data_IF_983341991004
#
_entry.id   IF_983341991004
#
_cell.length_a   1.000
_cell.length_b   1.000
_cell.length_c   1.000
_cell.angle_alpha   90.00
_cell.angle_beta   90.00
_cell.angle_gamma   90.00
#
_symmetry.space_group_name_H-M   'P 1'
#
loop_
_entity.id
_entity.type
_entity.pdbx_description
1 polymer ?
#
# COMPACT_ATOMS: atom_id res chain seq x y z
N UNK A 1 35.74 5.12 -30.36
CA UNK A 1 35.34 4.26 -29.13
C UNK A 1 35.36 4.99 -27.76
N UNK A 2 34.27 5.80 -27.52
CA UNK A 2 34.25 6.45 -26.18
C UNK A 2 33.94 5.70 -25.26
N UNK A 3 34.55 5.76 -23.70
CA UNK A 3 33.56 4.85 -22.56
C UNK A 3 32.55 5.55 -22.32
N UNK A 4 31.31 4.93 -22.17
CA UNK A 4 30.22 4.86 -21.29
C UNK A 4 31.04 5.38 -19.63
N UNK A 5 30.63 6.37 -19.78
CA UNK A 5 30.99 6.93 -18.27
C UNK A 5 29.25 6.52 -17.22
N UNK A 6 29.25 6.07 -16.59
CA UNK A 6 28.37 5.32 -15.37
C UNK A 6 28.21 6.84 -14.99
N UNK A 7 27.09 7.35 -14.74
CA UNK A 7 26.42 8.52 -13.99
C UNK A 7 26.21 7.51 -12.82
N UNK A 8 26.80 8.01 -11.78
CA UNK A 8 26.19 7.57 -10.45
C UNK A 8 25.66 8.22 -10.21
N UNK A 9 24.12 8.13 -10.20
CA UNK A 9 22.95 8.72 -9.77
C UNK A 9 22.91 8.60 -8.40
N UNK A 10 22.87 9.50 -7.32
CA UNK A 10 23.24 10.01 -6.13
C UNK A 10 21.43 9.24 -5.40
N UNK A 11 21.30 8.36 -4.82
CA UNK A 11 20.35 7.74 -4.43
C UNK A 11 19.28 8.93 -3.69
N UNK A 12 18.52 9.36 -4.31
CA UNK A 12 18.10 10.07 -2.95
C UNK A 12 17.45 10.10 -1.82
N UNK A 13 17.38 10.50 -1.32
CA UNK A 13 17.56 10.40 0.39
C UNK A 13 16.49 9.91 0.98
N UNK A 14 16.54 8.57 2.11
CA UNK A 14 15.04 7.97 2.25
C UNK A 14 13.83 8.58 3.10
N UNK A 15 13.18 8.04 2.64
CA UNK A 15 11.75 9.11 3.12
C UNK A 15 11.86 9.60 4.63
N UNK A 16 12.05 8.44 5.36
CA UNK A 16 12.10 9.10 6.44
C UNK A 16 12.76 9.74 7.32
N UNK A 17 13.89 10.13 7.04
CA UNK A 17 14.88 11.22 6.34
C UNK A 17 14.48 12.60 6.76
N UNK A 18 13.08 12.94 5.45
CA UNK A 18 12.45 13.65 5.15
C UNK A 18 11.85 14.37 6.43
N UNK A 19 11.76 13.87 7.24
CA UNK A 19 10.09 13.74 8.56
C UNK A 19 10.79 14.06 9.64
N UNK A 20 10.33 15.17 10.66
CA UNK A 20 10.50 15.15 12.11
C UNK A 20 10.55 13.43 12.82
N UNK A 21 11.10 13.15 13.56
CA UNK A 21 10.43 11.85 14.53
C UNK A 21 9.25 12.23 15.14
N UNK A 22 9.21 13.28 15.70
CA UNK A 22 7.85 13.70 15.93
C UNK A 22 6.47 13.00 15.27
N UNK A 23 6.91 13.60 13.48
CA UNK A 23 5.87 13.42 12.65
C UNK A 23 5.85 11.88 12.19
N UNK A 24 7.62 11.11 12.40
CA UNK A 24 7.25 9.73 12.13
C UNK A 24 6.28 9.27 13.55
N UNK A 25 6.51 9.43 14.67
CA UNK A 25 5.57 9.06 16.24
C UNK A 25 4.49 9.07 16.02
N UNK A 26 4.04 10.29 15.18
CA UNK A 26 2.59 10.38 15.04
C UNK A 26 1.83 9.65 14.35
N UNK A 27 2.84 8.57 13.15
CA UNK A 27 1.72 7.84 12.42
C UNK A 27 1.22 6.53 13.38
N UNK A 28 -0.39 6.05 13.23
CA UNK A 28 -1.14 5.00 13.48
C UNK A 28 -1.19 3.81 12.62
N UNK A 29 -0.76 2.79 13.79
CA UNK A 29 -1.14 1.45 12.82
C UNK A 29 -2.87 1.20 12.97
N UNK A 30 -3.64 1.89 12.06
CA UNK A 30 -4.86 1.61 12.26
C UNK A 30 -5.50 0.26 11.33
N UNK A 31 -6.70 0.08 11.82
CA UNK A 31 -7.64 -1.04 11.10
C UNK A 31 -7.67 -1.18 9.43
N UNK A 32 -7.23 -1.96 8.95
CA UNK A 32 -7.12 -2.43 7.63
C UNK A 32 -6.38 -1.14 6.95
N UNK A 33 -7.18 -0.07 5.66
CA UNK A 33 -6.66 0.70 5.04
C UNK A 33 -6.51 1.82 5.77
N UNK A 34 -6.82 2.11 7.19
CA UNK A 34 -7.00 3.84 7.40
C UNK A 34 -5.55 4.28 7.91
N UNK A 35 -5.57 5.60 7.30
CA UNK A 35 -4.49 6.84 7.24
C UNK A 35 -3.73 6.43 6.18
N UNK A 36 -4.23 5.47 5.34
CA UNK A 36 -3.28 5.29 3.93
C UNK A 36 -3.58 6.26 2.99
N UNK A 37 -4.09 7.10 2.84
CA UNK A 37 -3.99 8.70 2.24
C UNK A 37 -4.21 10.13 2.79
N UNK A 38 -3.76 9.76 4.13
CA UNK A 38 -3.56 10.89 4.75
C UNK A 38 -1.57 10.91 5.34
N UNK A 39 -1.26 10.07 5.62
CA UNK A 39 0.61 10.40 6.19
C UNK A 39 1.50 10.29 5.00
N UNK A 40 1.88 11.66 4.73
CA UNK A 40 2.55 12.06 4.14
C UNK A 40 4.19 12.09 4.75
N UNK A 41 5.40 12.12 3.96
CA UNK A 41 5.67 11.98 2.17
C UNK A 41 5.18 10.16 2.07
N UNK A 42 4.52 9.32 2.61
CA UNK A 42 4.88 8.31 1.59
C UNK A 42 3.63 7.44 1.40
N UNK A 43 2.14 8.68 1.09
CA UNK A 43 1.09 8.50 0.63
C UNK A 43 1.56 8.83 -1.32
N UNK A 44 2.28 10.49 -0.93
CA UNK A 44 2.63 10.85 -2.52
C UNK A 44 3.23 9.84 -3.17
N UNK A 45 4.44 9.08 -2.29
CA UNK A 45 5.52 8.85 -2.69
C UNK A 45 4.86 7.02 -3.72
N UNK A 46 3.65 6.48 -2.98
CA UNK A 46 3.19 5.03 -2.91
C UNK A 46 2.14 5.07 -3.63
N UNK A 47 1.52 6.36 -3.71
CA UNK A 47 0.00 6.43 -4.48
C UNK A 47 0.12 6.42 -5.73
N UNK A 48 1.08 6.93 -6.42
CA UNK A 48 1.20 6.87 -8.45
C UNK A 48 1.78 5.58 -8.48
N UNK A 49 1.79 4.49 -7.60
CA UNK A 49 2.32 3.03 -8.13
C UNK A 49 0.52 1.93 -8.10
N UNK A 50 -0.06 2.92 -7.81
CA UNK A 50 -1.73 1.92 -7.19
C UNK A 50 -2.89 1.93 -8.44
N UNK A 51 -2.79 1.11 -9.33
CA UNK A 51 -3.46 0.92 -10.20
C UNK A 51 -4.64 -0.47 -10.56
N UNK A 52 -5.56 -0.64 -11.12
CA UNK A 52 -6.16 -1.84 -11.02
C UNK A 52 -7.48 -1.48 -12.27
N UNK A 53 -7.65 -1.06 -13.22
CA UNK A 53 -8.27 -1.22 -13.94
C UNK A 53 -8.60 -2.13 -14.91
N UNK A 54 -6.83 -2.94 -15.30
CA UNK A 54 -7.11 -4.52 -16.19
C UNK A 54 -6.19 -5.25 -15.58
N UNK A 55 -6.08 -6.62 -15.39
CA UNK A 55 -5.60 -7.51 -14.59
C UNK A 55 -3.98 -7.21 -15.08
N UNK A 56 -3.49 -6.39 -16.32
CA UNK A 56 -2.15 -6.85 -16.75
C UNK A 56 -1.52 -5.65 -15.79
N UNK A 57 -2.74 -4.49 -15.56
CA UNK A 57 -2.38 -3.60 -14.73
C UNK A 57 -2.27 -3.62 -13.00
N UNK A 58 -3.44 -4.55 -12.67
CA UNK A 58 -2.93 -4.76 -11.39
C UNK A 58 -1.65 -5.74 -10.59
N UNK A 59 -1.30 -6.51 -12.01
CA UNK A 59 -0.39 -6.91 -11.74
C UNK A 59 0.95 -6.05 -11.73
N UNK A 60 1.35 -5.55 -13.08
CA UNK A 60 2.22 -4.14 -12.51
C UNK A 60 2.17 -3.62 -11.49
N UNK A 61 0.72 -2.93 -10.84
CA UNK A 61 0.71 -2.35 -9.60
C UNK A 61 1.31 -3.06 -8.29
N UNK A 62 1.17 -4.18 -8.33
CA UNK A 62 1.16 -4.71 -7.17
C UNK A 62 2.63 -5.11 -7.43
N UNK A 63 3.49 -5.58 -8.38
CA UNK A 63 4.67 -5.92 -8.39
C UNK A 63 5.62 -4.57 -8.33
N UNK A 64 5.05 -2.96 -8.81
CA UNK A 64 5.82 -2.00 -8.02
C UNK A 64 5.45 -1.84 -6.59
N UNK A 65 4.35 -1.89 -6.23
CA UNK A 65 4.16 -1.74 -4.22
C UNK A 65 5.06 -3.01 -3.81
N UNK A 66 5.43 -4.26 -3.84
CA UNK A 66 6.09 -5.18 -3.86
C UNK A 66 7.32 -4.46 -3.87
N UNK A 67 8.07 -3.69 -4.71
CA UNK A 67 9.27 -3.61 -5.44
C UNK A 67 9.70 -2.29 -4.07
N UNK A 68 8.74 -1.50 -3.22
CA UNK A 68 8.34 -0.19 -3.21
C UNK A 68 8.54 -0.53 -1.57
N UNK A 69 8.06 -1.36 -1.18
CA UNK A 69 7.39 -2.59 0.55
C UNK A 69 9.24 -2.78 0.62
N UNK A 70 10.30 -3.31 -0.42
CA UNK A 70 11.28 -3.97 -0.33
C UNK A 70 12.26 -2.65 -0.12
N UNK A 71 12.12 -1.82 -1.19
CA UNK A 71 13.34 -0.45 -0.93
C UNK A 71 12.61 0.13 0.74
N UNK A 72 11.65 0.14 1.09
CA UNK A 72 11.70 0.52 2.64
C UNK A 72 11.85 -0.07 3.76
N UNK A 73 11.67 -1.59 3.33
CA UNK A 73 12.60 -2.81 4.40
C UNK A 73 14.30 -2.44 4.06
N UNK A 74 14.85 -2.85 3.11
CA UNK A 74 16.13 -2.61 2.47
C UNK A 74 16.72 -1.28 3.91
N UNK A 75 15.78 -0.04 3.75
CA UNK A 75 16.29 1.39 4.83
C UNK A 75 15.61 1.23 6.65
N UNK A 76 15.22 -0.08 6.59
CA UNK A 76 14.44 -0.67 7.82
C UNK A 76 13.58 0.67 8.23
N UNK A 77 12.29 1.17 7.26
CA UNK A 77 11.32 1.84 6.90
C UNK A 77 10.13 0.79 7.62
N UNK A 78 10.17 1.11 8.97
CA UNK A 78 8.45 0.34 9.16
C UNK A 78 7.53 1.22 8.77
N UNK A 79 7.63 2.57 8.72
CA UNK A 79 6.12 3.39 8.30
C UNK A 79 5.96 3.29 6.67
N UNK A 80 6.76 3.04 5.73
CA UNK A 80 7.02 2.97 4.65
C UNK A 80 6.41 1.84 4.36
N UNK A 81 6.97 0.34 4.42
CA UNK A 81 6.65 -0.77 5.03
C UNK A 81 4.75 -0.92 5.05
N UNK A 82 4.38 -0.77 5.99
CA UNK A 82 2.90 -0.56 6.72
C UNK A 82 2.15 0.18 5.62
N UNK A 83 3.04 1.60 5.35
CA UNK A 83 2.02 2.55 3.76
C UNK A 83 1.52 1.38 3.09
N UNK A 84 2.75 0.84 2.87
CA UNK A 84 2.84 -0.09 1.52
C UNK A 84 2.11 -1.02 1.37
N UNK A 85 2.19 -1.53 2.29
CA UNK A 85 1.18 -3.21 2.64
C UNK A 85 -0.55 -2.41 2.42
N UNK A 86 -1.13 -1.60 3.28
CA UNK A 86 -1.74 -0.81 3.02
C UNK A 86 -2.36 -0.09 1.85
N UNK A 87 -1.88 0.53 1.01
CA UNK A 87 -2.27 0.36 -0.64
C UNK A 87 -2.32 -0.87 -1.33
N UNK A 88 -1.55 -2.03 -0.64
CA UNK A 88 -1.44 -3.22 -1.85
C UNK A 88 -3.22 -4.33 -1.10
N UNK A 89 -3.32 -3.43 0.26
CA UNK A 89 -4.61 -3.77 1.05
C UNK A 89 -5.80 -3.25 0.63
N UNK A 90 -6.03 -1.86 0.09
CA UNK A 90 -6.86 -0.73 -0.76
C UNK A 90 -6.91 -1.43 -2.27
N UNK A 91 -5.89 -1.65 -2.76
CA UNK A 91 -6.26 -2.57 -4.13
C UNK A 91 -6.96 -3.72 -4.19
N UNK A 92 -6.78 -4.85 -2.80
CA UNK A 92 -7.40 -6.16 -2.69
C UNK A 92 -8.80 -6.00 -2.69
N UNK A 93 -9.16 -4.60 -1.75
CA UNK A 93 -10.67 -4.70 -1.11
C UNK A 93 -11.29 -3.95 -2.40
N UNK A 94 -10.71 -2.72 -2.71
CA UNK A 94 -11.45 -1.82 -4.20
C UNK A 94 -11.58 -2.93 -4.97
N UNK A 95 -10.86 -3.93 -5.58
CA UNK A 95 -11.00 -4.44 -7.08
C UNK A 95 -11.89 -5.50 -6.54
N UNK A 96 -12.34 -6.19 -5.10
CA UNK A 96 -12.95 -6.98 -4.88
C UNK A 96 -14.69 -6.46 -4.37
N UNK A 97 -14.58 -5.05 -4.54
CA UNK A 97 -16.09 -3.92 -4.47
C UNK A 97 -16.52 -4.12 -6.05
N UNK A 98 -15.20 -3.90 -6.85
CA UNK A 98 -15.97 -3.82 -8.24
C UNK A 98 -15.96 -4.74 -9.03
N UNK A 99 -15.81 -6.14 -8.75
CA UNK A 99 -15.80 -7.71 -8.44
C UNK A 99 -17.55 -7.79 -8.22
N UNK A 100 -17.96 -7.28 -7.28
CA UNK A 100 -19.50 -7.36 -6.39
C UNK A 100 -20.32 -6.53 -6.87
N UNK A 101 -19.78 -5.26 -7.44
CA UNK A 101 -21.02 -3.85 -7.62
C UNK A 101 -20.07 -3.42 -8.70
N UNK A 102 -20.87 -3.52 -9.94
CA UNK A 102 -20.88 -3.19 -11.06
C UNK A 102 -20.77 -1.64 -10.99
N UNK A 103 -19.37 -0.71 -11.37
CA UNK A 103 -18.76 0.39 -11.56
C UNK A 103 -18.43 0.85 -9.97
N UNK A 104 -18.51 -0.16 -8.86
CA UNK A 104 -18.00 -0.35 -7.69
C UNK A 104 -18.62 0.99 -6.75
N UNK A 105 -20.02 0.88 -6.62
CA UNK A 105 -21.03 2.08 -6.15
C UNK A 105 -21.56 0.70 -5.32
N UNK A 106 -21.03 0.75 -4.07
CA UNK A 106 -21.76 -0.26 -3.45
C UNK A 106 -22.93 0.53 -2.66
N UNK A 107 -23.11 1.70 -2.08
CA UNK A 107 -24.10 2.20 -1.46
C UNK A 107 -25.08 3.51 -2.34
N UNK A 108 -26.06 3.41 -2.05
CA UNK A 108 -27.12 4.10 -2.35
C UNK A 108 -26.79 5.11 -2.38
N UNK A 109 -27.42 6.49 -3.19
CA UNK A 109 -26.79 7.42 -3.96
C UNK A 109 -27.37 8.57 -1.94
N UNK A 110 -26.45 9.45 -1.50
CA UNK A 110 -27.28 9.61 -0.18
C UNK A 110 -27.59 9.08 0.57
N UNK A 111 -27.35 7.62 1.13
CA UNK A 111 -27.88 6.77 2.04
C UNK A 111 -26.68 5.34 2.50
N UNK A 112 -27.14 5.04 3.22
CA UNK A 112 -26.21 3.91 4.14
C UNK A 112 -26.57 2.56 3.53
N UNK A 113 -27.82 2.64 2.55
CA UNK A 113 -28.34 1.22 2.16
C UNK A 113 -27.65 0.98 1.07
N UNK A 114 -27.00 -0.72 1.12
CA UNK A 114 -26.35 -1.82 0.34
C UNK A 114 -26.77 -2.06 -0.84
N UNK A 115 -26.03 -1.58 -1.65
CA UNK A 115 -26.81 -2.31 -3.62
C UNK A 115 -26.45 -3.80 -3.87
N UNK A 116 -27.44 -4.33 -4.01
CA UNK A 116 -27.32 -5.55 -4.50
C UNK A 116 -26.08 -6.25 -5.02
N UNK A 117 -25.23 -7.56 -4.79
CA UNK A 117 -24.67 -7.46 -5.58
C UNK A 117 -24.88 -7.86 -6.99
N UNK A 118 -23.79 -7.54 -8.20
CA UNK A 118 -24.61 -7.93 -9.49
C UNK A 118 -23.38 -9.30 -10.23
N UNK A 119 -23.83 -10.27 -10.52
CA UNK A 119 -23.26 -11.15 -10.72
C UNK A 119 -22.86 -11.39 -12.30
N UNK A 120 -23.63 -10.34 -13.28
CA UNK A 120 -23.81 -10.63 -14.64
C UNK A 120 -22.96 -9.45 -15.43
N UNK A 121 -22.18 -8.67 -14.81
CA UNK A 121 -21.28 -7.49 -15.47
C UNK A 121 -19.86 -8.20 -16.05
N UNK A 122 -19.58 -8.07 -17.10
CA UNK A 122 -18.78 -7.96 -18.41
C UNK A 122 -17.18 -7.79 -17.23
N UNK A 123 -16.72 -6.99 -16.53
CA UNK A 123 -15.84 -6.82 -16.00
C UNK A 123 -15.41 -7.71 -14.35
N UNK A 124 -16.54 -8.08 -13.93
CA UNK A 124 -16.71 -8.98 -12.54
C UNK A 124 -15.21 -10.11 -12.38
N UNK A 125 -15.19 -10.99 -13.34
CA UNK A 125 -13.78 -11.86 -13.51
C UNK A 125 -12.53 -11.37 -13.55
N UNK A 126 -12.64 -10.07 -14.00
CA UNK A 126 -11.45 -9.43 -14.57
C UNK A 126 -10.93 -8.72 -13.04
N UNK A 127 -11.84 -7.98 -11.97
CA UNK A 127 -12.06 -7.67 -10.63
C UNK A 127 -11.67 -8.36 -9.69
N UNK A 128 -12.62 -9.74 -9.83
CA UNK A 128 -12.14 -10.17 -8.99
C UNK A 128 -10.59 -11.21 -9.08
N UNK A 129 -9.91 -11.61 -10.46
CA UNK A 129 -8.35 -11.54 -10.82
C UNK A 129 -7.92 -10.89 -10.11
N UNK A 130 -7.87 -9.38 -10.29
CA UNK A 130 -7.18 -8.31 -9.78
C UNK A 130 -6.93 -7.98 -8.32
N UNK A 131 -8.34 -8.95 -7.41
CA UNK A 131 -8.34 -8.39 -5.95
C UNK A 131 -7.25 -9.69 -5.87
N UNK A 132 -7.48 -10.88 -6.49
CA UNK A 132 -6.79 -12.15 -5.99
C UNK A 132 -4.57 -11.83 -6.58
N UNK A 133 -4.34 -11.22 -7.05
CA UNK A 133 -3.18 -10.61 -7.31
C UNK A 133 -2.72 -9.32 -6.18
N UNK A 134 -3.69 -8.95 -5.57
CA UNK A 134 -3.20 -8.08 -4.69
C UNK A 134 -3.01 -9.00 -3.15
N UNK A 135 -4.17 -9.77 -3.27
CA UNK A 135 -4.16 -10.61 -1.99
C UNK A 135 -3.25 -11.39 -1.87
N UNK A 136 -2.69 -11.96 -3.02
CA UNK A 136 -0.93 -13.12 -2.37
C UNK A 136 -0.51 -11.73 -2.55
N UNK A 137 0.25 -10.35 -2.97
CA UNK A 137 1.05 -9.60 -2.14
C UNK A 137 1.24 -9.22 -1.16
N UNK A 138 -0.43 -9.27 -0.70
CA UNK A 138 -0.47 -8.14 1.21
C UNK A 138 -0.39 -9.56 1.84
N UNK A 139 -0.46 -10.79 1.66
CA UNK A 139 0.46 -11.87 2.27
C UNK A 139 1.49 -12.17 2.60
N UNK A 140 2.26 -11.98 1.32
CA UNK A 140 3.36 -11.74 1.13
C UNK A 140 4.09 -10.25 2.36
N UNK A 141 3.46 -9.61 2.21
CA UNK A 141 4.22 -8.64 3.19
C UNK A 141 3.57 -8.60 4.69
N UNK A 142 2.92 -10.12 5.03
CA UNK A 142 2.32 -9.93 6.42
C UNK A 142 2.80 -11.10 6.91
N UNK A 143 3.62 -11.41 6.06
CA UNK A 143 4.22 -13.12 6.67
C UNK A 143 5.89 -12.65 6.59
N UNK A 144 6.25 -11.71 5.93
CA UNK A 144 7.57 -10.91 5.91
C UNK A 144 8.27 -10.67 7.41
N UNK A 145 9.02 -11.90 7.56
CA UNK A 145 9.55 -11.40 9.00
C UNK A 145 10.08 -9.98 9.40
N UNK A 146 10.99 -9.59 8.52
CA UNK A 146 11.46 -7.94 8.94
C UNK A 146 10.38 -7.00 9.01
N UNK A 147 9.16 -7.39 8.58
CA UNK A 147 8.21 -6.35 8.46
C UNK A 147 7.52 -6.47 9.84
N UNK A 148 7.45 -7.73 10.50
CA UNK A 148 6.82 -8.17 11.74
C UNK A 148 8.09 -8.14 12.92
N UNK A 149 9.12 -7.88 12.91
CA UNK A 149 10.48 -7.26 13.63
C UNK A 149 10.23 -5.70 13.67
N UNK A 150 10.35 -5.27 12.64
CA UNK A 150 9.98 -3.47 12.67
C UNK A 150 9.18 -2.70 13.10
N UNK A 151 7.79 -3.45 12.94
CA UNK A 151 6.61 -3.52 13.72
C UNK A 151 6.78 -3.46 15.14
N UNK A 152 7.49 -4.31 16.09
CA UNK A 152 7.50 -4.66 16.91
C UNK A 152 8.25 -3.74 17.91
N UNK A 153 9.61 -2.89 16.92
CA UNK A 153 10.33 -1.80 17.82
C UNK A 153 10.01 -0.68 17.59
N UNK A 154 9.27 -0.37 16.08
CA UNK A 154 7.99 1.03 16.31
C UNK A 154 7.28 0.83 16.91
N UNK A 155 6.21 -0.22 17.42
CA UNK A 155 5.17 0.41 18.49
C UNK A 155 5.87 0.65 20.11
N UNK A 156 7.14 -0.14 20.48
CA UNK A 156 7.98 -0.27 21.69
C UNK A 156 8.31 1.24 22.01
N UNK A 157 9.08 2.03 20.47
CA UNK A 157 9.71 3.57 20.29
C UNK A 157 8.43 4.16 20.48
N UNK A 158 7.21 4.01 19.83
CA UNK A 158 6.04 4.89 20.07
C UNK A 158 5.83 4.81 21.46
N UNK A 159 5.69 4.00 22.03
CA UNK A 159 5.52 3.55 23.68
C UNK A 159 6.35 4.47 24.30
N UNK A 160 7.46 4.38 25.07
CA UNK A 160 8.34 4.93 24.96
C UNK A 160 8.53 6.13 24.36
N UNK A 161 8.24 6.83 23.64
CA UNK A 161 8.26 8.47 23.06
C UNK A 161 6.74 8.89 23.90
N UNK A 162 5.75 8.32 24.11
CA UNK A 162 4.74 9.01 24.63
C UNK A 162 4.84 8.74 26.18
N UNK A 163 5.28 8.53 26.51
CA UNK A 163 6.11 7.98 28.27
C UNK A 163 6.90 9.11 28.39
N UNK A 164 7.98 10.20 27.64
CA UNK A 164 8.33 10.64 27.73
C UNK A 164 8.04 12.49 27.97
#
# INVERSE_FOLDING_TARGET
>A
MAPEMAVSRSKAKPLMETISEAHRMSYRIGRGEQGVLTFEPYKSAILPLWRFRTVPIARQSAEDLWAKFNEFKDQHDFVGMDMTRKFIQMGMTRAKRYANHAGGRKYKKGTREELPKSDEHLDKDEKETASLIFRGYWERCKEDEEYQNLKEEFLKKQKDWKDS
#
